data_IF_289279887353
#
_entry.id   IF_289279887353
#
_cell.length_a   1.000
_cell.length_b   1.000
_cell.length_c   1.000
_cell.angle_alpha   90.00
_cell.angle_beta   90.00
_cell.angle_gamma   90.00
#
_symmetry.space_group_name_H-M   'P 1'
#
loop_
_entity.id
_entity.type
_entity.pdbx_description
1 polymer ?
#
# COMPACT_ATOMS: atom_id res chain seq x y z
N UNK A 1 -9.16 -6.24 -13.86
CA UNK A 1 -10.65 -5.99 -13.74
C UNK A 1 -11.40 -6.73 -12.58
N UNK A 2 -12.00 -6.62 -11.55
CA UNK A 2 -12.55 -7.28 -10.30
C UNK A 2 -13.68 -7.87 -10.95
N UNK A 3 -13.74 -9.54 -10.35
CA UNK A 3 -14.50 -10.41 -9.70
C UNK A 3 -15.74 -9.57 -9.60
N UNK A 4 -16.96 -10.45 -10.69
CA UNK A 4 -18.75 -10.08 -10.53
C UNK A 4 -19.03 -9.80 -9.06
N UNK A 5 -20.02 -9.42 -8.26
CA UNK A 5 -20.37 -8.80 -7.48
C UNK A 5 -20.90 -10.24 -6.79
N UNK A 6 -20.63 -11.09 -5.96
CA UNK A 6 -20.97 -12.12 -5.27
C UNK A 6 -22.22 -11.88 -4.25
N UNK A 7 -23.57 -12.70 -4.48
CA UNK A 7 -24.49 -12.33 -3.60
C UNK A 7 -24.66 -13.72 -3.12
N UNK A 8 -24.91 -13.89 -1.75
CA UNK A 8 -25.01 -15.01 -1.44
C UNK A 8 -26.41 -15.16 0.36
N UNK A 9 -26.67 -15.65 0.10
CA UNK A 9 -27.76 -15.60 1.58
C UNK A 9 -27.06 -16.67 2.19
N UNK A 10 -27.12 -16.63 3.68
CA UNK A 10 -26.77 -17.69 4.55
C UNK A 10 -27.57 -17.53 5.46
N UNK A 11 -28.50 -16.33 5.86
CA UNK A 11 -29.48 -15.47 6.89
C UNK A 11 -30.00 -15.09 6.63
N UNK A 12 -31.69 -15.67 6.14
CA UNK A 12 -32.44 -14.60 5.59
C UNK A 12 -32.83 -13.34 6.75
N UNK A 13 -32.52 -11.99 6.30
CA UNK A 13 -32.87 -10.79 7.43
C UNK A 13 -33.78 -9.73 7.02
N UNK A 14 -34.95 -9.16 7.19
CA UNK A 14 -35.93 -7.89 7.64
C UNK A 14 -35.14 -6.71 7.87
N UNK A 15 -34.84 -5.68 7.11
CA UNK A 15 -34.51 -4.12 7.26
C UNK A 15 -35.64 -3.38 7.34
N UNK A 16 -35.21 -2.44 8.45
CA UNK A 16 -36.18 -0.95 8.16
C UNK A 16 -35.47 -0.56 7.16
N UNK A 17 -36.97 0.61 6.72
CA UNK A 17 -36.63 1.45 5.86
C UNK A 17 -35.32 2.27 5.71
N UNK A 18 -34.83 2.68 6.69
CA UNK A 18 -33.34 3.28 7.14
C UNK A 18 -32.09 2.63 6.68
N UNK A 19 -32.58 1.33 7.54
CA UNK A 19 -31.73 0.29 7.16
C UNK A 19 -31.48 -0.03 5.61
N UNK A 20 -32.30 -0.17 4.92
CA UNK A 20 -32.24 -0.71 3.53
C UNK A 20 -31.75 0.96 2.84
N UNK A 21 -32.30 1.51 2.89
CA UNK A 21 -31.56 3.15 2.42
C UNK A 21 -29.66 2.74 2.69
N UNK A 22 -29.01 2.29 4.19
CA UNK A 22 -28.18 2.56 4.07
C UNK A 22 -27.49 1.20 3.25
N UNK A 23 -27.73 0.35 3.39
CA UNK A 23 -27.40 -0.90 2.05
C UNK A 23 -27.06 -0.37 0.59
N UNK A 24 -27.88 0.46 0.57
CA UNK A 24 -28.15 0.37 -0.98
C UNK A 24 -26.80 1.51 -1.26
N UNK A 25 -26.76 2.42 -0.70
CA UNK A 25 -25.90 3.70 -0.41
C UNK A 25 -24.15 2.70 -0.33
N UNK A 26 -24.10 1.94 0.69
CA UNK A 26 -23.37 0.55 1.03
C UNK A 26 -22.78 0.02 -0.77
N UNK A 27 -23.93 -0.32 -1.41
CA UNK A 27 -23.43 -0.80 -2.68
C UNK A 27 -23.17 0.03 -3.58
N UNK A 28 -23.66 1.02 -3.98
CA UNK A 28 -22.95 1.78 -4.71
C UNK A 28 -21.94 2.58 -4.70
N UNK A 29 -21.40 2.70 -3.52
CA UNK A 29 -20.09 2.85 -2.84
C UNK A 29 -19.05 1.79 -3.31
N UNK A 30 -19.46 0.53 -2.99
CA UNK A 30 -18.75 -0.39 -3.44
C UNK A 30 -18.56 -0.78 -5.25
N UNK A 31 -20.06 -0.21 -6.08
CA UNK A 31 -19.64 -0.48 -7.19
C UNK A 31 -18.96 0.85 -8.02
N UNK A 32 -19.32 1.88 -7.35
CA UNK A 32 -18.12 2.60 -7.84
C UNK A 32 -16.44 2.63 -7.74
N UNK A 33 -16.26 2.10 -6.62
CA UNK A 33 -14.94 1.73 -6.33
C UNK A 33 -14.33 0.17 -7.12
N UNK A 34 -14.80 -0.33 -7.33
CA UNK A 34 -15.16 -1.48 -8.06
C UNK A 34 -14.67 -1.74 -9.53
N UNK A 35 -15.41 -0.81 -10.50
CA UNK A 35 -15.54 0.07 -11.60
C UNK A 35 -13.90 0.72 -11.64
N UNK A 36 -13.75 1.23 -11.00
CA UNK A 36 -12.11 1.76 -10.63
C UNK A 36 -10.77 0.78 -10.32
N UNK A 37 -11.58 -0.66 -9.90
CA UNK A 37 -10.15 -1.48 -9.49
C UNK A 37 -10.00 -1.79 -8.17
N UNK A 38 -10.72 -1.20 -7.50
CA UNK A 38 -11.31 -1.45 -6.07
C UNK A 38 -11.43 -2.01 -5.09
N UNK A 39 -11.45 -2.89 -4.04
CA UNK A 39 -12.23 -3.71 -3.18
C UNK A 39 -11.73 -3.22 -1.98
N UNK A 40 -12.64 -2.65 -1.41
CA UNK A 40 -12.79 -1.83 0.08
C UNK A 40 -12.78 -2.94 1.44
N UNK A 41 -11.66 -1.88 2.38
CA UNK A 41 -11.95 -2.34 3.75
C UNK A 41 -13.43 -1.74 4.25
N UNK A 42 -13.92 -2.68 5.25
CA UNK A 42 -14.87 -2.24 5.76
C UNK A 42 -14.41 -0.26 6.37
N UNK A 43 -13.33 -0.30 6.73
CA UNK A 43 -12.76 1.13 7.46
C UNK A 43 -13.43 2.24 6.04
N UNK A 44 -12.87 1.40 5.50
CA UNK A 44 -12.90 2.83 4.19
C UNK A 44 -14.29 3.07 3.67
N UNK A 45 -15.07 2.09 3.68
CA UNK A 45 -16.38 1.61 3.88
C UNK A 45 -16.75 3.18 4.53
N UNK A 46 -16.80 2.94 5.60
CA UNK A 46 -16.88 4.04 6.63
C UNK A 46 -16.83 5.42 6.26
N UNK A 47 -15.33 5.51 6.56
CA UNK A 47 -14.93 7.21 5.59
C UNK A 47 -15.58 7.39 4.50
N UNK A 48 -16.05 6.63 3.47
CA UNK A 48 -17.07 7.20 2.28
C UNK A 48 -18.27 7.55 2.75
N UNK A 49 -19.04 6.86 3.82
CA UNK A 49 -20.31 7.28 4.19
C UNK A 49 -19.53 8.67 4.92
N UNK A 50 -18.65 9.15 6.13
CA UNK A 50 -18.41 10.21 6.27
C UNK A 50 -18.09 11.42 5.33
N UNK A 51 -17.41 11.18 4.54
CA UNK A 51 -16.96 12.43 3.45
C UNK A 51 -17.65 12.86 2.71
N UNK A 52 -18.99 11.93 2.24
CA UNK A 52 -20.31 12.40 1.42
C UNK A 52 -21.55 12.69 2.55
N UNK A 53 -20.62 12.76 4.05
CA UNK A 53 -21.56 13.80 5.11
C UNK A 53 -23.11 12.68 5.60
N UNK A 54 -22.87 11.51 5.03
CA UNK A 54 -24.14 10.43 5.71
C UNK A 54 -23.94 10.20 7.12
N UNK A 55 -22.79 9.89 7.66
CA UNK A 55 -22.87 9.92 9.06
C UNK A 55 -21.85 10.94 9.58
N UNK A 56 -21.59 10.89 10.92
CA UNK A 56 -21.04 11.58 11.36
C UNK A 56 -19.41 10.79 11.55
N UNK A 57 -18.64 11.43 12.24
CA UNK A 57 -17.36 10.92 12.29
C UNK A 57 -17.10 10.17 13.46
N UNK A 58 -17.45 9.76 14.05
CA UNK A 58 -17.75 8.89 15.47
C UNK A 58 -17.76 7.33 15.44
N UNK A 59 -16.93 7.00 16.76
CA UNK A 59 -16.73 5.30 16.67
C UNK A 59 -17.94 4.72 16.71
N UNK A 60 -19.23 5.03 16.96
CA UNK A 60 -20.36 4.42 17.41
C UNK A 60 -20.98 4.30 16.08
N UNK A 61 -20.72 5.42 15.67
CA UNK A 61 -21.12 5.14 13.80
C UNK A 61 -20.24 3.81 12.71
N UNK A 62 -19.19 4.13 13.35
CA UNK A 62 -18.42 3.05 12.57
C UNK A 62 -18.60 1.57 13.03
N UNK A 63 -19.12 1.40 14.33
CA UNK A 63 -19.80 0.00 14.72
C UNK A 63 -21.12 -0.57 14.27
N UNK A 64 -21.83 1.13 14.06
CA UNK A 64 -23.37 0.84 13.74
C UNK A 64 -23.34 0.64 12.48
N UNK A 65 -22.58 1.07 11.98
CA UNK A 65 -22.50 0.90 9.83
C UNK A 65 -21.39 -0.38 10.11
N UNK A 66 -21.09 -1.01 11.22
CA UNK A 66 -20.23 -2.47 10.65
C UNK A 66 -21.21 -3.27 11.07
N UNK A 67 -22.40 -3.35 11.83
CA UNK A 67 -22.95 -4.20 12.20
C UNK A 67 -24.40 -4.30 11.10
N UNK A 68 -24.55 -3.57 10.71
CA UNK A 68 -25.57 -3.01 9.24
C UNK A 68 -25.09 -4.10 8.21
N UNK A 69 -23.81 -3.64 7.73
CA UNK A 69 -22.77 -4.42 6.77
C UNK A 69 -23.12 -6.19 7.16
N UNK A 70 -22.61 -6.35 8.45
CA UNK A 70 -22.53 -7.85 8.57
C UNK A 70 -23.70 -8.17 8.24
N UNK A 71 -24.59 -7.73 9.09
CA UNK A 71 -26.42 -8.23 8.66
C UNK A 71 -26.59 -8.11 7.37
N UNK A 72 -26.02 -7.64 6.64
CA UNK A 72 -26.42 -7.86 4.65
C UNK A 72 -26.20 -8.58 4.26
N UNK A 73 -24.73 -9.01 4.73
CA UNK A 73 -23.62 -9.72 4.14
C UNK A 73 -24.19 -11.25 4.18
N UNK A 74 -24.86 -11.49 5.01
CA UNK A 74 -25.27 -12.61 5.41
C UNK A 74 -27.08 -12.72 4.76
N UNK A 75 -27.67 -11.78 4.75
CA UNK A 75 -29.02 -11.61 4.03
C UNK A 75 -28.71 -11.62 2.71
N UNK A 76 -27.56 -11.94 1.77
CA UNK A 76 -27.37 -11.66 0.39
C UNK A 76 -27.23 -10.17 -0.31
N UNK A 77 -28.04 -9.16 0.81
CA UNK A 77 -27.88 -7.98 0.22
C UNK A 77 -26.92 -6.82 -0.44
N UNK A 78 -25.69 -7.05 0.71
CA UNK A 78 -24.25 -7.01 0.09
C UNK A 78 -23.40 -7.77 -0.19
N UNK A 79 -22.53 -7.76 -1.24
CA UNK A 79 -21.50 -8.48 -2.19
C UNK A 79 -20.23 -8.83 -1.29
N UNK A 80 -20.11 -10.33 -1.43
CA UNK A 80 -19.25 -10.94 -0.14
C UNK A 80 -17.65 -10.57 -0.39
N UNK A 81 -17.38 -10.74 -1.66
CA UNK A 81 -16.09 -10.10 -2.38
C UNK A 81 -15.65 -8.67 -2.71
N UNK A 82 -16.75 -8.19 -2.41
CA UNK A 82 -15.57 -6.31 -2.01
C UNK A 82 -15.59 -5.46 -1.07
N UNK A 83 -15.58 -6.62 0.04
CA UNK A 83 -14.98 -6.02 1.67
C UNK A 83 -14.17 -7.11 1.86
N UNK A 84 -13.26 -6.80 1.75
CA UNK A 84 -12.06 -7.27 2.56
C UNK A 84 -11.57 -7.00 3.57
N UNK A 85 -10.84 -7.97 3.98
CA UNK A 85 -9.81 -7.97 5.32
C UNK A 85 -8.18 -8.78 4.73
N UNK A 86 -7.45 -7.32 5.02
CA UNK A 86 -5.85 -7.61 4.28
C UNK A 86 -5.31 -8.18 5.41
N UNK A 87 -5.48 -8.32 6.33
CA UNK A 87 -4.59 -8.62 8.00
C UNK A 87 -4.57 -9.75 8.31
N UNK A 88 -5.75 -10.68 7.73
CA UNK A 88 -5.65 -12.08 7.77
C UNK A 88 -5.65 -13.18 6.60
N UNK A 89 -4.11 -13.63 6.44
CA UNK A 89 -4.04 -14.33 5.64
C UNK A 89 -3.66 -16.22 5.88
N UNK A 90 -4.64 -17.18 5.37
CA UNK A 90 -4.27 -18.37 5.39
C UNK A 90 -2.43 -18.85 5.25
N UNK A 91 -1.55 -19.16 6.17
CA UNK A 91 -0.42 -19.75 5.65
C UNK A 91 -0.53 -21.53 5.40
N UNK A 92 0.63 -21.58 5.00
CA UNK A 92 0.94 -22.94 4.19
C UNK A 92 1.44 -23.10 2.97
N UNK A 93 1.99 -24.41 2.45
CA UNK A 93 3.05 -24.95 1.51
C UNK A 93 2.36 -24.87 0.31
N UNK A 94 2.85 -23.98 -0.84
CA UNK A 94 2.05 -23.72 -2.54
C UNK A 94 2.29 -25.50 -2.70
N UNK A 95 1.00 -25.83 -3.09
CA UNK A 95 0.88 -26.73 -3.89
C UNK A 95 0.76 -27.04 -5.48
N UNK A 96 1.45 -27.49 -6.56
CA UNK A 96 0.80 -27.86 -7.65
C UNK A 96 0.28 -28.77 -7.75
N UNK A 97 -0.07 -29.19 -9.11
CA UNK A 97 -0.43 -30.41 -9.94
C UNK A 97 0.45 -31.15 -10.27
N UNK A 98 1.42 -30.83 -11.00
CA UNK A 98 2.56 -31.65 -11.53
C UNK A 98 3.62 -30.30 -12.38
N UNK A 99 4.77 -31.46 -12.36
CA UNK A 99 5.95 -30.14 -13.23
C UNK A 99 5.53 -29.33 -14.11
N UNK A 100 4.86 -29.40 -15.00
CA UNK A 100 4.55 -28.89 -15.84
C UNK A 100 3.74 -27.35 -15.55
N UNK A 101 3.00 -27.54 -14.17
CA UNK A 101 2.27 -26.25 -13.63
C UNK A 101 3.31 -25.63 -12.98
N UNK A 102 4.52 -26.34 -12.85
CA UNK A 102 5.31 -25.56 -11.76
C UNK A 102 6.07 -25.06 -12.75
N UNK A 103 6.76 -25.60 -13.90
CA UNK A 103 7.40 -24.39 -15.02
C UNK A 103 6.73 -23.59 -15.85
N UNK A 104 5.23 -23.74 -16.13
CA UNK A 104 4.54 -22.51 -16.58
C UNK A 104 4.50 -21.65 -15.45
N UNK A 105 3.90 -21.53 -14.12
CA UNK A 105 4.00 -20.70 -13.56
C UNK A 105 5.48 -20.24 -12.60
N UNK A 106 6.85 -20.27 -13.05
CA UNK A 106 7.59 -20.00 -12.95
C UNK A 106 7.95 -18.53 -13.97
N UNK A 107 7.64 -19.51 -15.87
CA UNK A 107 7.75 -18.52 -16.84
C UNK A 107 6.98 -17.72 -16.56
N UNK A 108 5.63 -17.65 -16.18
CA UNK A 108 4.65 -16.71 -16.00
C UNK A 108 5.13 -15.59 -14.73
N UNK A 109 5.46 -15.83 -13.79
CA UNK A 109 5.72 -14.97 -12.27
C UNK A 109 7.70 -14.58 -12.84
N UNK A 110 8.26 -14.89 -13.84
CA UNK A 110 9.30 -14.39 -13.86
C UNK A 110 9.40 -13.11 -13.91
N UNK A 111 10.46 -11.95 -12.93
CA UNK A 111 10.43 -11.14 -12.92
C UNK A 111 11.98 -10.60 -12.80
N UNK A 112 12.40 -9.98 -13.77
CA UNK A 112 13.77 -8.94 -12.71
C UNK A 112 13.80 -7.70 -12.68
N UNK A 113 14.29 -7.52 -11.25
CA UNK A 113 14.85 -5.83 -11.12
C UNK A 113 14.97 -4.37 -12.29
N UNK A 114 13.66 -4.18 -12.45
CA UNK A 114 13.35 -3.53 -13.03
C UNK A 114 14.09 -1.85 -12.85
N UNK A 115 14.95 -1.77 -11.29
CA UNK A 115 15.53 -0.61 -10.86
C UNK A 115 17.00 -1.19 -10.50
N UNK A 116 17.44 -2.20 -10.86
CA UNK A 116 18.97 -2.55 -10.49
C UNK A 116 19.79 -1.62 -11.78
N UNK A 117 18.94 -0.65 -13.00
CA UNK A 117 19.79 0.57 -14.03
C UNK A 117 19.54 1.28 -13.47
N UNK A 118 19.03 1.80 -12.52
CA UNK A 118 18.39 3.51 -11.98
C UNK A 118 19.66 3.97 -11.34
N UNK A 119 19.67 5.17 -11.06
CA UNK A 119 20.18 5.60 -9.93
C UNK A 119 19.48 5.61 -8.83
N UNK A 120 18.68 5.98 -8.59
CA UNK A 120 17.63 5.52 -7.12
C UNK A 120 17.00 4.47 -7.00
N UNK A 121 16.85 3.90 -5.89
CA UNK A 121 15.89 3.58 -5.26
C UNK A 121 14.53 3.76 -4.37
N UNK A 122 13.53 3.81 -5.27
CA UNK A 122 12.16 3.81 -4.37
C UNK A 122 11.74 2.91 -3.78
N UNK A 123 11.22 3.25 -2.67
CA UNK A 123 9.85 2.54 -1.46
C UNK A 123 9.01 3.10 -1.13
N UNK A 124 7.61 2.48 -1.04
CA UNK A 124 6.49 3.36 -0.25
C UNK A 124 6.26 2.65 0.65
N UNK A 125 6.05 3.53 1.69
CA UNK A 125 5.78 3.31 3.16
C UNK A 125 4.54 3.67 3.55
N UNK A 126 3.80 2.82 3.93
CA UNK A 126 2.51 3.31 4.62
C UNK A 126 2.08 3.20 5.87
N UNK A 127 1.46 4.16 6.64
CA UNK A 127 1.42 3.87 8.28
C UNK A 127 0.57 2.73 8.44
N UNK A 128 -0.80 2.84 7.64
CA UNK A 128 -1.59 2.17 8.05
C UNK A 128 -2.30 0.49 7.08
N UNK A 129 -2.39 -0.27 7.70
CA UNK A 129 -1.97 -2.03 6.82
C UNK A 129 -3.17 -1.66 5.92
N UNK A 130 -4.68 -0.81 6.72
CA UNK A 130 -5.93 -1.07 5.46
C UNK A 130 -5.73 -0.53 4.59
N UNK A 131 -4.58 0.60 4.16
CA UNK A 131 -3.79 1.01 2.74
C UNK A 131 -3.34 0.33 2.18
N UNK A 132 -2.70 -0.90 2.32
CA UNK A 132 -1.52 -2.10 1.83
C UNK A 132 -1.71 -2.16 0.47
N UNK A 133 -3.11 -2.48 0.09
CA UNK A 133 -3.42 -2.79 -1.27
C UNK A 133 -3.85 -1.63 -2.24
N UNK A 134 -4.07 -0.23 -1.60
CA UNK A 134 -4.13 0.70 -2.66
C UNK A 134 -2.74 1.03 -3.11
N UNK A 135 -1.65 0.64 -2.12
CA UNK A 135 -0.70 1.20 -2.56
C UNK A 135 0.13 -0.30 -3.16
N UNK A 136 -0.37 -1.25 -3.05
CA UNK A 136 0.58 -2.08 -3.73
C UNK A 136 -0.33 -1.97 -5.42
N UNK A 137 -1.45 -1.63 -5.60
CA UNK A 137 -2.28 -1.26 -7.22
C UNK A 137 -1.07 -0.12 -7.98
N UNK A 138 -1.05 0.73 -6.47
CA UNK A 138 0.23 1.94 -7.58
C UNK A 138 1.74 1.75 -7.58
N UNK A 139 1.93 0.98 -6.71
CA UNK A 139 3.65 0.33 -6.58
C UNK A 139 3.80 -0.70 -7.74
N UNK A 140 2.77 -1.78 -8.12
CA UNK A 140 3.02 -3.15 -9.23
C UNK A 140 3.26 -2.44 -10.05
N UNK A 141 2.62 -1.53 -10.97
CA UNK A 141 2.79 -1.19 -12.53
C UNK A 141 4.46 -0.41 -12.73
N UNK A 142 5.02 -0.15 -11.64
CA UNK A 142 6.53 0.74 -11.72
C UNK A 142 7.46 -0.55 -10.66
N UNK A 143 7.35 -1.61 -10.49
CA UNK A 143 8.28 -2.66 -9.73
C UNK A 143 9.00 -1.56 -8.49
N UNK A 144 7.91 -1.19 -7.44
CA UNK A 144 8.41 -0.46 -6.57
C UNK A 144 8.07 -1.58 -5.43
N UNK A 145 8.72 -1.52 -4.07
CA UNK A 145 8.20 -2.16 -3.12
C UNK A 145 7.66 -1.09 -2.00
N UNK A 146 7.10 -1.76 -1.72
CA UNK A 146 5.92 -0.96 -0.60
C UNK A 146 5.45 -1.78 0.41
N UNK A 147 6.00 -1.31 1.87
CA UNK A 147 5.98 -2.02 3.32
C UNK A 147 4.76 -0.86 4.08
N UNK A 148 4.19 -1.80 5.00
CA UNK A 148 2.97 -1.40 5.57
C UNK A 148 3.49 -1.37 7.14
N UNK A 149 4.06 0.47 7.72
CA UNK A 149 4.23 0.28 8.99
C UNK A 149 3.58 -0.22 10.52
N UNK A 150 1.94 -0.04 10.10
CA UNK A 150 1.33 -0.62 11.46
C UNK A 150 1.35 0.50 12.29
N UNK A 151 1.36 1.70 12.23
CA UNK A 151 1.96 2.68 13.62
C UNK A 151 3.71 2.46 13.47
N UNK A 152 4.08 3.33 14.59
CA UNK A 152 5.58 3.01 14.74
C UNK A 152 6.04 1.94 14.37
N UNK A 153 6.92 2.10 13.44
CA UNK A 153 7.77 0.89 13.36
C UNK A 153 8.75 0.14 14.29
N UNK A 154 8.91 -1.28 14.20
CA UNK A 154 9.67 -1.65 15.69
C UNK A 154 11.26 -1.23 15.13
N UNK A 155 11.94 -1.45 16.29
CA UNK A 155 13.49 -1.50 16.22
C UNK A 155 13.40 -2.45 15.26
N UNK A 156 13.30 -3.88 15.48
CA UNK A 156 13.70 -4.74 14.24
C UNK A 156 13.99 -4.42 13.28
N UNK A 157 12.87 -3.99 12.75
CA UNK A 157 11.83 -3.52 11.80
C UNK A 157 12.73 -2.51 11.00
N UNK A 158 12.66 -1.56 11.46
CA UNK A 158 13.85 -0.73 11.15
C UNK A 158 15.90 -1.08 10.79
N UNK A 159 16.14 -1.79 11.68
CA UNK A 159 16.95 -2.40 11.94
C UNK A 159 17.34 -3.09 10.49
N UNK A 160 16.41 -3.86 10.67
CA UNK A 160 16.20 -5.18 8.99
C UNK A 160 15.70 -3.79 8.00
N UNK A 161 15.51 -3.00 7.57
CA UNK A 161 14.98 -2.58 6.26
C UNK A 161 16.18 -2.07 6.50
N UNK A 162 16.50 -0.66 7.28
CA UNK A 162 18.16 -0.07 6.88
C UNK A 162 19.67 -0.95 5.94
N UNK A 163 19.52 -2.42 6.79
CA UNK A 163 20.33 -3.87 6.27
C UNK A 163 19.79 -4.01 4.48
N UNK A 164 18.98 -3.85 4.63
CA UNK A 164 17.98 -4.45 3.02
C UNK A 164 18.54 -2.93 1.93
N UNK A 165 18.17 -1.35 2.71
CA UNK A 165 18.82 -0.39 1.66
C UNK A 165 19.82 -0.18 1.82
N UNK A 166 20.94 -0.35 2.61
CA UNK A 166 22.41 -0.38 2.23
C UNK A 166 22.99 -1.11 1.11
N UNK A 167 21.79 -2.44 0.69
CA UNK A 167 22.42 -2.85 -0.14
C UNK A 167 22.09 -2.24 -1.81
N UNK A 168 21.75 -1.54 -1.53
CA UNK A 168 21.17 -0.21 -2.99
C UNK A 168 21.72 0.90 -2.62
N UNK A 169 22.40 1.05 -1.77
CA UNK A 169 23.67 2.21 -1.51
C UNK A 169 25.23 1.58 -2.03
N UNK A 170 25.05 -0.06 -1.51
CA UNK A 170 26.63 -0.27 -1.86
C UNK A 170 26.71 -0.70 -3.89
N UNK A 171 25.36 -0.76 -4.30
CA UNK A 171 25.09 -0.70 -5.94
C UNK A 171 25.23 0.41 -6.08
N UNK A 172 25.56 1.76 -5.68
CA UNK A 172 25.58 3.15 -5.97
C UNK A 172 24.28 4.04 -6.49
N UNK A 173 23.14 2.95 -5.79
CA UNK A 173 21.84 3.99 -5.85
C UNK A 173 21.60 4.89 -4.53
N UNK A 174 20.99 5.72 -5.06
CA UNK A 174 20.27 6.65 -3.52
C UNK A 174 19.27 6.00 -3.55
N UNK A 175 18.77 5.95 -2.10
CA UNK A 175 17.56 5.03 -1.52
C UNK A 175 16.49 6.51 -1.37
N UNK A 176 15.57 6.54 -1.59
CA UNK A 176 14.29 7.32 -1.47
C UNK A 176 12.87 6.74 -0.66
N UNK A 177 12.56 6.84 0.17
CA UNK A 177 11.23 6.15 0.88
C UNK A 177 10.29 7.38 0.44
N UNK A 178 8.89 6.69 0.08
CA UNK A 178 8.00 7.91 -0.06
C UNK A 178 7.16 7.27 0.79
N UNK A 179 6.90 8.48 2.39
CA UNK A 179 6.33 7.90 3.13
C UNK A 179 4.37 8.36 3.29
N UNK A 180 3.87 7.94 3.52
CA UNK A 180 2.62 8.36 3.75
C UNK A 180 1.78 7.91 4.96
N UNK A 181 1.67 9.13 6.11
CA UNK A 181 0.70 8.62 7.21
C UNK A 181 -0.09 9.88 7.02
N UNK A 182 -0.93 9.62 8.88
CA UNK A 182 -1.71 10.59 9.13
C UNK A 182 -1.39 11.71 9.48
N UNK A 183 -2.17 12.83 9.22
CA UNK A 183 -1.73 14.22 9.90
C UNK A 183 -2.45 14.41 11.02
N UNK A 184 -1.76 13.71 11.82
CA UNK A 184 -1.87 14.18 13.59
C UNK A 184 -0.63 14.13 13.68
N UNK A 185 -0.60 14.56 15.35
CA UNK A 185 0.80 14.23 16.18
C UNK A 185 1.53 13.18 16.02
N UNK A 186 1.22 12.08 16.08
CA UNK A 186 1.78 10.66 15.70
C UNK A 186 2.18 10.62 14.56
N UNK A 187 1.31 10.66 13.39
CA UNK A 187 1.56 10.55 12.10
C UNK A 187 2.83 11.71 11.20
N UNK A 188 2.52 12.90 11.73
CA UNK A 188 4.09 14.03 11.69
C UNK A 188 5.46 13.31 12.21
N UNK A 189 5.37 13.08 13.42
CA UNK A 189 6.50 12.67 14.23
C UNK A 189 6.65 11.30 13.61
N UNK A 190 6.19 10.05 13.36
CA UNK A 190 6.71 9.00 12.03
C UNK A 190 7.40 9.38 11.21
N UNK A 191 7.25 9.98 10.36
CA UNK A 191 8.41 10.83 9.04
C UNK A 191 9.63 10.74 9.87
N UNK A 192 9.39 11.85 10.58
CA UNK A 192 11.06 11.92 11.02
C UNK A 192 11.52 10.49 11.63
N UNK A 193 10.63 9.89 12.75
CA UNK A 193 11.37 8.88 13.61
C UNK A 193 11.74 8.18 12.66
N UNK A 194 11.43 7.48 11.74
CA UNK A 194 11.89 6.84 10.56
C UNK A 194 13.24 6.94 9.69
N UNK A 195 13.37 8.67 9.75
CA UNK A 195 14.32 8.87 8.67
C UNK A 195 15.43 9.13 9.83
N UNK A 196 14.98 9.55 10.86
CA UNK A 196 16.29 9.76 12.08
C UNK A 196 16.91 8.09 12.62
N UNK A 197 16.37 7.16 12.91
CA UNK A 197 16.52 6.03 12.67
C UNK A 197 17.33 4.81 11.96
N UNK A 198 16.54 5.00 10.56
CA UNK A 198 17.54 4.62 9.25
C UNK A 198 18.80 5.22 9.72
N UNK A 199 18.54 6.52 9.55
CA UNK A 199 20.25 7.38 9.38
C UNK A 199 21.17 6.70 10.86
N UNK A 200 20.57 6.40 11.86
CA UNK A 200 21.14 5.94 12.75
C UNK A 200 21.79 4.46 12.73
N UNK A 201 20.93 4.00 12.33
CA UNK A 201 21.05 2.05 11.69
C UNK A 201 22.18 2.24 10.57
N UNK A 202 22.37 2.95 9.51
CA UNK A 202 22.85 3.14 8.61
C UNK A 202 24.43 3.79 8.45
N UNK A 203 24.50 4.79 9.50
CA UNK A 203 25.65 4.97 9.94
C UNK A 203 26.83 4.42 10.32
N UNK A 204 26.70 3.34 11.09
CA UNK A 204 28.03 2.71 11.57
C UNK A 204 28.45 2.03 10.38
N UNK A 205 27.32 1.48 9.18
CA UNK A 205 27.70 0.25 7.82
C UNK A 205 28.01 1.14 6.72
N UNK A 206 27.67 2.56 7.39
CA UNK A 206 28.24 3.47 5.88
C UNK A 206 30.25 4.22 6.28
N UNK A 207 29.84 4.15 7.19
CA UNK A 207 31.53 4.23 7.74
C UNK A 207 32.57 3.99 6.34
N UNK A 208 32.81 2.82 6.61
CA UNK A 208 33.86 2.59 5.52
C UNK A 208 33.73 2.99 4.26
N UNK A 209 32.30 2.94 3.74
CA UNK A 209 31.94 3.17 1.89
C UNK A 209 32.35 4.81 1.88
N UNK A 210 32.17 5.14 3.12
CA UNK A 210 32.36 7.09 3.10
C UNK A 210 33.67 7.55 2.79
N UNK A 211 34.72 6.88 3.73
CA UNK A 211 36.07 6.95 4.05
C UNK A 211 36.24 6.21 2.99
N UNK A 212 35.93 5.80 1.85
CA UNK A 212 36.19 4.76 0.65
C UNK A 212 36.06 5.52 -0.84
N UNK A 213 34.81 6.08 -0.72
CA UNK A 213 34.33 6.71 -1.61
C UNK A 213 34.45 8.31 -1.78
N UNK A 214 34.58 9.15 -0.28
CA UNK A 214 34.91 10.46 -0.62
C UNK A 214 33.40 11.12 0.11
N UNK A 215 32.46 10.01 0.53
CA UNK A 215 30.95 10.82 0.80
C UNK A 215 31.20 11.71 1.88
N UNK A 216 30.75 13.09 2.19
CA UNK A 216 31.11 13.36 3.58
C UNK A 216 30.03 13.59 4.15
N UNK A 217 28.68 13.24 3.50
CA UNK A 217 27.49 13.06 3.99
C UNK A 217 26.14 11.54 3.47
N UNK A 218 26.88 10.84 4.58
CA UNK A 218 25.63 10.06 4.59
C UNK A 218 24.13 9.94 4.42
N UNK A 219 23.23 11.25 5.07
CA UNK A 219 22.23 11.23 5.25
C UNK A 219 21.97 11.59 3.84
N UNK A 220 22.13 11.39 2.71
CA UNK A 220 22.02 12.11 1.52
C UNK A 220 21.60 10.75 0.87
N UNK A 221 21.66 9.88 1.25
CA UNK A 221 21.95 8.15 0.53
C UNK A 221 20.74 7.44 1.01
N UNK A 222 20.00 7.51 2.15
CA UNK A 222 18.71 7.70 2.09
C UNK A 222 18.02 8.61 2.76
N UNK A 223 16.96 9.27 1.93
CA UNK A 223 16.25 9.86 2.45
C UNK A 223 14.68 9.41 2.50
N UNK A 224 14.07 10.16 3.68
CA UNK A 224 12.56 9.83 3.65
C UNK A 224 11.80 11.24 3.38
N UNK A 225 10.99 10.93 2.48
CA UNK A 225 9.84 11.94 1.87
C UNK A 225 8.47 11.80 2.44
N UNK A 226 7.90 12.30 2.95
CA UNK A 226 6.64 12.49 3.21
C UNK A 226 5.83 13.10 2.02
N UNK A 227 5.27 12.23 1.52
CA UNK A 227 4.36 12.31 -0.08
C UNK A 227 2.40 12.91 0.39
N UNK A 228 1.88 11.99 1.85
CA UNK A 228 0.89 12.36 2.32
C UNK A 228 0.59 12.10 3.74
N UNK A 229 -0.39 12.40 4.46
CA UNK A 229 -1.24 13.14 4.30
C UNK A 229 -0.47 14.60 4.76
N UNK A 230 -0.25 15.90 3.63
CA UNK A 230 0.15 17.22 4.00
C UNK A 230 -0.60 18.13 4.29
N UNK A 231 -0.31 19.28 5.08
CA UNK A 231 -1.13 20.73 4.79
C UNK A 231 -2.12 21.02 3.78
N UNK A 232 -1.22 21.05 2.38
CA UNK A 232 -1.70 21.79 1.35
C UNK A 232 -2.65 20.42 0.67
N UNK A 233 -2.63 19.57 0.85
CA UNK A 233 -3.65 18.41 0.51
C UNK A 233 -4.79 18.31 1.14
N UNK A 234 -4.60 18.66 2.66
CA UNK A 234 -5.90 18.66 3.34
C UNK A 234 -6.94 19.60 2.89
N UNK A 235 -6.42 20.94 2.44
CA UNK A 235 -6.95 22.31 1.98
C UNK A 235 -7.48 21.92 0.43
N UNK A 236 -6.58 21.60 -0.49
CA UNK A 236 -7.16 20.69 -1.79
C UNK A 236 -7.99 19.39 -1.62
N UNK A 237 -8.40 18.54 -1.12
CA UNK A 237 -9.04 17.23 -0.99
C UNK A 237 -10.19 17.67 0.38
N UNK A 238 -10.23 18.33 0.68
CA UNK A 238 -11.12 18.45 2.26
C UNK A 238 -11.76 16.98 2.55
N UNK A 239 -10.55 16.32 3.35
CA UNK A 239 -11.46 15.47 4.46
C UNK A 239 -11.89 15.49 5.15
N UNK A 240 -12.42 14.69 6.17
CA UNK A 240 -13.21 15.18 6.67
C UNK A 240 -12.01 15.20 8.26
N UNK A 241 -12.44 16.48 8.84
CA UNK A 241 -11.37 16.55 10.25
C UNK A 241 -11.80 15.91 10.96
N UNK A 242 -11.10 15.36 12.23
CA UNK A 242 -10.64 14.69 13.67
C UNK A 242 -10.46 15.85 14.84
N UNK A 243 -11.02 15.82 16.05
CA UNK A 243 -10.34 16.49 16.67
C UNK A 243 -9.05 15.73 17.35
N UNK A 244 -8.25 16.65 17.74
CA UNK A 244 -6.88 16.01 18.12
C UNK A 244 -7.01 15.10 19.42
N UNK A 245 -5.94 14.23 19.29
CA UNK A 245 -5.71 13.69 20.77
C UNK A 245 -4.92 14.13 21.55
N UNK A 246 -5.83 15.53 22.99
CA UNK A 246 -4.79 16.14 23.58
C UNK A 246 -3.56 14.89 24.69
N UNK A 247 -4.48 14.05 24.44
CA UNK A 247 -3.49 12.70 25.46
C UNK A 247 -1.80 12.59 24.22
N UNK A 248 -1.97 12.89 23.50
CA UNK A 248 -0.60 12.75 22.90
C UNK A 248 0.46 13.50 23.47
N UNK A 249 1.72 13.37 23.68
CA UNK A 249 2.58 14.19 24.20
C UNK A 249 3.15 15.56 23.38
N UNK A 250 2.97 14.89 22.31
CA UNK A 250 3.53 16.09 20.78
C UNK A 250 1.94 16.88 20.30
N UNK A 251 0.81 16.63 20.77
CA UNK A 251 -0.20 17.56 20.86
C UNK A 251 -0.15 18.85 21.21
N UNK A 252 0.57 19.01 21.74
CA UNK A 252 0.87 20.45 22.35
C UNK A 252 1.91 21.93 21.16
N UNK A 253 2.90 20.67 20.71
CA UNK A 253 3.57 21.48 19.35
C UNK A 253 3.22 21.11 18.26
N UNK A 254 1.79 20.29 17.81
CA UNK A 254 1.32 19.91 17.01
C UNK A 254 -0.12 20.97 16.59
N UNK A 255 -1.08 20.71 18.13
CA UNK A 255 -2.22 22.01 17.99
C UNK A 255 -1.08 23.62 17.68
N UNK A 256 -0.40 24.15 18.23
CA UNK A 256 0.31 25.53 17.77
C UNK A 256 1.12 25.69 16.80
N UNK A 257 1.18 24.33 15.56
CA UNK A 257 1.70 25.12 14.22
C UNK A 257 0.41 24.36 13.45
N UNK A 258 -0.55 23.48 13.81
CA UNK A 258 -1.67 23.05 12.42
C UNK A 258 -3.28 23.38 12.90
N UNK A 259 -3.09 23.96 14.77
CA UNK A 259 -4.82 23.93 14.97
C UNK A 259 -4.70 22.69 15.79
N UNK A 260 -6.69 22.77 16.06
CA UNK A 260 -6.88 21.52 17.10
C UNK A 260 -7.59 20.46 16.02
N UNK A 261 -7.53 20.47 15.19
CA UNK A 261 -7.73 19.62 13.69
C UNK A 261 -7.18 18.17 13.45
N UNK A 262 -6.92 17.38 13.14
CA UNK A 262 -6.20 16.03 12.55
C UNK A 262 -6.93 15.71 11.54
N UNK A 263 -6.28 14.40 10.68
CA UNK A 263 -6.44 13.79 9.03
C UNK A 263 -6.14 12.84 9.10
N UNK A 264 -6.71 11.88 8.96
CA UNK A 264 -6.84 10.62 8.88
C UNK A 264 -6.82 10.21 7.22
N UNK A 265 -5.33 9.55 6.69
CA UNK A 265 -4.71 9.35 5.64
C UNK A 265 -5.87 8.34 4.41
N UNK A 266 -6.92 7.32 5.40
CA UNK A 266 -7.58 6.78 4.70
C UNK A 266 -9.15 7.31 5.05
N UNK A 267 -9.18 8.42 5.26
CA UNK A 267 -9.84 9.79 4.92
C UNK A 267 -10.01 9.62 3.00
N UNK A 268 -8.66 9.73 2.45
CA UNK A 268 -8.42 9.94 0.91
C UNK A 268 -9.11 9.41 0.31
N UNK A 269 -10.03 9.35 -0.72
CA UNK A 269 -9.94 8.56 -2.40
C UNK A 269 -8.95 7.80 -2.10
N UNK A 270 -8.86 6.30 -2.41
CA UNK A 270 -8.17 5.01 -3.02
C UNK A 270 -7.75 6.11 -4.30
N UNK A 271 -8.26 6.59 -5.21
CA UNK A 271 -8.01 7.32 -6.29
C UNK A 271 -6.89 8.36 -6.61
N UNK A 272 -6.70 9.34 -5.49
CA UNK A 272 -6.27 10.32 -4.99
C UNK A 272 -4.83 9.72 -4.37
N UNK A 273 -5.13 9.02 -3.65
CA UNK A 273 -3.65 8.03 -3.01
C UNK A 273 -3.00 7.63 -4.15
N UNK A 274 -3.52 6.58 -4.89
CA UNK A 274 -2.61 5.98 -6.42
C UNK A 274 -2.16 7.06 -6.82
N UNK A 275 -3.20 8.03 -7.39
CA UNK A 275 -2.37 9.06 -8.04
C UNK A 275 -1.44 10.21 -7.62
N UNK A 276 -0.99 10.27 -6.12
CA UNK A 276 -0.11 10.67 -5.43
C UNK A 276 1.04 10.04 -5.48
N UNK A 277 1.18 8.38 -5.22
CA UNK A 277 1.97 7.74 -5.28
C UNK A 277 2.68 7.48 -6.32
N UNK A 278 1.67 7.32 -7.86
CA UNK A 278 2.44 7.20 -8.72
C UNK A 278 3.07 8.11 -9.52
N UNK A 279 2.90 9.66 -9.07
CA UNK A 279 3.10 10.47 -9.33
C UNK A 279 4.49 10.90 -8.89
N UNK A 280 4.68 10.58 -7.72
CA UNK A 280 5.93 10.42 -6.71
C UNK A 280 6.87 9.63 -7.26
N UNK A 281 6.92 8.63 -7.66
CA UNK A 281 7.28 7.35 -8.60
C UNK A 281 7.83 7.71 -9.58
N UNK A 282 7.17 8.38 -10.26
CA UNK A 282 7.69 9.04 -11.54
C UNK A 282 8.22 9.71 -11.84
N UNK A 283 8.53 10.94 -10.35
CA UNK A 283 9.59 12.07 -10.73
C UNK A 283 10.70 11.57 -10.60
N UNK A 284 11.01 10.12 -9.36
CA UNK A 284 12.16 9.49 -9.24
C UNK A 284 12.83 8.48 -9.97
N UNK A 285 12.14 8.73 -11.02
CA UNK A 285 12.29 7.18 -11.96
C UNK A 285 13.01 7.82 -13.56
N UNK A 286 13.95 7.57 -13.84
CA UNK A 286 14.54 7.34 -15.23
C UNK A 286 13.87 6.67 -16.08
N UNK A 287 12.61 7.36 -17.13
CA UNK A 287 11.68 6.31 -17.64
C UNK A 287 12.59 5.50 -18.76
N UNK A 288 13.51 5.63 -19.88
CA UNK A 288 14.28 4.85 -20.55
C UNK A 288 15.04 3.73 -20.05
N UNK A 289 15.78 4.13 -19.11
CA UNK A 289 16.26 3.01 -18.18
C UNK A 289 15.27 1.59 -18.22
N UNK A 290 14.08 2.35 -17.52
CA UNK A 290 13.10 1.40 -16.71
C UNK A 290 12.69 0.70 -18.38
N UNK A 291 12.01 1.58 -19.58
CA UNK A 291 11.97 0.76 -20.47
C UNK A 291 12.57 0.16 -21.16
N UNK A 292 13.49 -0.48 -21.15
CA UNK A 292 14.86 -1.00 -21.61
C UNK A 292 14.93 -1.96 -20.75
N UNK A 293 14.42 -1.99 -19.43
CA UNK A 293 14.88 -3.14 -18.19
C UNK A 293 13.56 -4.16 -18.81
N UNK A 294 12.39 -3.63 -18.41
CA UNK A 294 11.39 -3.85 -18.94
C UNK A 294 11.15 -4.62 -20.04
N UNK A 295 11.58 -4.10 -21.16
CA UNK A 295 11.73 -5.24 -22.41
C UNK A 295 12.71 -5.88 -22.70
N UNK A 296 13.94 -6.13 -21.72
CA UNK A 296 14.70 -7.09 -21.67
C UNK A 296 13.78 -8.42 -20.94
N UNK A 297 13.36 -8.01 -19.90
CA UNK A 297 12.16 -8.79 -18.78
C UNK A 297 11.41 -9.80 -19.33
N UNK A 298 10.87 -8.47 -20.49
CA UNK A 298 9.68 -9.64 -21.21
C UNK A 298 10.40 -10.07 -22.43
N UNK A 299 11.39 -9.87 -22.90
CA UNK A 299 11.93 -10.71 -23.97
C UNK A 299 12.37 -12.61 -23.51
N UNK A 300 13.06 -12.26 -22.41
CA UNK A 300 13.35 -13.59 -21.16
C UNK A 300 12.10 -14.10 -20.71
N UNK A 301 11.34 -13.28 -20.12
CA UNK A 301 9.64 -14.27 -19.88
C UNK A 301 9.05 -14.89 -21.23
N UNK A 302 8.98 -14.43 -22.42
CA UNK A 302 8.37 -15.09 -23.96
C UNK A 302 9.61 -16.39 -24.06
N UNK A 303 10.45 -16.52 -23.68
CA UNK A 303 11.45 -17.31 -24.03
C UNK A 303 11.06 -18.64 -23.09
N UNK A 304 11.18 -18.22 -21.67
CA UNK A 304 10.78 -19.29 -20.71
C UNK A 304 9.36 -19.66 -21.24
N UNK A 305 8.19 -18.92 -21.44
CA UNK A 305 6.99 -19.49 -21.70
C UNK A 305 7.19 -20.24 -22.77
N UNK A 306 8.13 -19.81 -23.61
CA UNK A 306 8.17 -20.83 -24.93
C UNK A 306 8.65 -22.21 -24.40
N UNK A 307 9.30 -21.98 -23.88
CA UNK A 307 10.15 -23.63 -23.05
C UNK A 307 9.26 -24.28 -22.16
N UNK A 308 8.76 -23.63 -21.15
CA UNK A 308 7.39 -24.20 -20.79
C UNK A 308 6.39 -24.99 -21.90
N UNK A 309 5.60 -24.32 -22.61
CA UNK A 309 5.07 -24.29 -23.69
C UNK A 309 5.69 -26.24 -24.53
N UNK A 310 6.97 -26.45 -24.62
CA UNK A 310 7.25 -27.22 -25.19
C UNK A 310 7.96 -28.44 -23.95
N UNK A 311 7.91 -28.08 -22.56
CA UNK A 311 8.58 -29.35 -21.69
C UNK A 311 7.72 -30.50 -22.19
N UNK A 312 6.41 -31.08 -22.98
CA UNK A 312 5.68 -32.29 -22.75
C UNK A 312 6.74 -32.97 -23.85
N UNK A 313 7.07 -32.65 -24.72
CA UNK A 313 7.69 -32.95 -26.08
C UNK A 313 8.68 -33.42 -26.09
N UNK A 314 9.53 -32.91 -25.09
CA UNK A 314 11.14 -33.41 -24.46
C UNK A 314 11.25 -34.45 -23.60
N UNK A 315 10.17 -34.26 -22.55
CA UNK A 315 10.00 -35.16 -21.36
C UNK A 315 9.23 -36.80 -21.85
N UNK A 316 8.32 -37.15 -23.25
CA UNK A 316 8.06 -37.78 -23.87
C UNK A 316 9.03 -38.78 -24.81
N UNK A 317 9.99 -37.87 -25.50
CA UNK A 317 11.27 -38.37 -26.06
C UNK A 317 12.16 -39.62 -25.80
N UNK A 318 12.25 -39.71 -23.96
CA UNK A 318 13.23 -40.46 -23.84
C UNK A 318 12.76 -41.53 -22.82
N UNK A 319 11.88 -42.47 -23.12
CA UNK A 319 11.44 -43.72 -23.00
C UNK A 319 11.60 -44.68 -23.98
#
# INVERSE_FOLDING_TARGET
>A
VTAEPLFIEYTPKSFSAEREAIIEQVNEILEQYAEAGYDLTLRQVYYQFVARGLIPNQAAEYKRLGAIINDARLAGRVPWNRIVDRTRNLQGVYHVADAQQAITEAARDFHTDLWATQKKRVEVWVEKDALIGVVGQACQPWDVNYFSCRGYCSQSELWAAAMRLLKYVGARQEVIILHLGDHDPSGIDMTRDISDRLSLFASEHLKPLTKLMGFHQTHRLITVKRIALNADQIERYDPPPNPTKLTDSRAKGYISEYGRESWELDALEPTVLNDLIQTHIKRELDGHAFAEAYRAMEKERKRLTETAEHWHETASGGA
#
